data_IF_152819698113
#
_entry.id   IF_152819698113
#
_cell.length_a   1.000
_cell.length_b   1.000
_cell.length_c   1.000
_cell.angle_alpha   90.00
_cell.angle_beta   90.00
_cell.angle_gamma   90.00
#
_symmetry.space_group_name_H-M   'P 1'
#
loop_
_entity.id
_entity.type
_entity.pdbx_description
1 polymer ?
#
# COMPACT_ATOMS: atom_id res chain seq x y z
N UNK A 1 27.18 -23.31 -3.06
CA UNK A 1 27.19 -23.88 -0.98
C UNK A 1 28.24 -24.40 -1.17
N UNK A 2 28.43 -23.53 0.25
CA UNK A 2 29.83 -24.28 1.23
C UNK A 2 28.75 -24.48 2.56
N UNK A 3 29.08 -25.85 2.96
CA UNK A 3 28.63 -26.40 4.36
C UNK A 3 29.12 -26.22 5.21
N UNK A 4 29.19 -25.91 6.14
CA UNK A 4 30.43 -25.63 7.85
C UNK A 4 29.71 -26.43 8.60
N UNK A 5 29.85 -26.96 9.43
CA UNK A 5 29.62 -27.00 10.80
C UNK A 5 28.65 -25.81 11.43
N UNK A 6 27.35 -25.90 11.77
CA UNK A 6 26.60 -24.65 11.80
C UNK A 6 26.44 -23.78 10.86
N UNK A 7 26.76 -23.52 9.82
CA UNK A 7 26.71 -22.33 8.81
C UNK A 7 26.26 -22.67 7.70
N UNK A 8 25.31 -21.68 7.14
CA UNK A 8 25.03 -22.14 5.41
C UNK A 8 25.42 -20.67 4.84
N UNK A 9 26.17 -20.63 4.08
CA UNK A 9 26.60 -19.91 2.66
C UNK A 9 26.07 -19.87 1.60
N UNK A 10 25.43 -18.36 1.35
CA UNK A 10 24.85 -18.49 -0.54
C UNK A 10 25.65 -16.77 -0.72
N UNK A 11 26.36 -17.09 -2.28
CA UNK A 11 26.33 -16.45 -2.90
C UNK A 11 25.53 -16.07 -4.21
N UNK A 12 24.88 -14.71 -4.05
CA UNK A 12 24.09 -14.28 -5.12
C UNK A 12 24.56 -13.15 -5.76
N UNK A 13 24.72 -13.25 -7.36
CA UNK A 13 25.16 -12.27 -8.18
C UNK A 13 24.09 -11.19 -8.04
N UNK A 14 24.11 -9.48 -7.84
CA UNK A 14 23.42 -8.64 -8.40
C UNK A 14 23.14 -7.94 -9.10
N UNK A 15 23.86 -8.38 -10.30
CA UNK A 15 23.70 -8.04 -11.92
C UNK A 15 22.75 -7.64 -12.24
N UNK A 16 21.49 -8.54 -12.09
CA UNK A 16 20.43 -8.73 -12.87
C UNK A 16 19.16 -7.64 -11.94
N UNK A 17 19.59 -6.99 -10.68
CA UNK A 17 19.27 -6.59 -9.71
C UNK A 17 19.50 -4.95 -10.03
N UNK A 18 19.79 -4.54 -10.69
CA UNK A 18 20.67 -3.00 -11.68
C UNK A 18 19.44 -2.23 -12.21
N UNK A 19 19.07 -1.59 -11.07
CA UNK A 19 18.21 -0.70 -11.68
C UNK A 19 18.78 0.52 -12.53
N UNK A 20 18.32 0.49 -14.12
CA UNK A 20 18.70 1.33 -14.52
C UNK A 20 19.80 2.57 -14.19
N UNK A 21 20.86 2.95 -14.78
CA UNK A 21 22.06 3.78 -14.96
C UNK A 21 21.43 5.37 -14.44
N UNK A 22 22.45 5.72 -13.55
CA UNK A 22 22.32 6.94 -13.43
C UNK A 22 21.33 7.98 -12.84
N UNK A 23 21.91 8.98 -11.58
CA UNK A 23 21.40 9.71 -10.90
C UNK A 23 20.96 10.77 -11.39
N UNK A 24 19.88 10.38 -12.54
CA UNK A 24 18.77 11.55 -12.67
C UNK A 24 18.42 12.09 -11.77
N UNK A 25 18.44 13.52 -10.99
CA UNK A 25 17.70 14.32 -10.38
C UNK A 25 16.18 14.21 -10.33
N UNK A 26 15.42 13.51 -9.81
CA UNK A 26 14.08 13.35 -9.72
C UNK A 26 13.34 15.14 -8.78
N UNK A 27 13.62 15.96 -9.73
CA UNK A 27 12.51 16.96 -9.44
C UNK A 27 11.81 16.39 -9.75
N UNK A 28 10.61 16.06 -9.20
CA UNK A 28 9.46 15.65 -8.96
C UNK A 28 8.93 15.04 -7.83
N UNK A 29 8.20 14.95 -6.68
CA UNK A 29 7.35 14.77 -5.67
C UNK A 29 6.07 14.34 -6.24
N UNK A 30 6.12 13.30 -7.03
CA UNK A 30 4.86 12.29 -7.70
C UNK A 30 5.20 11.13 -7.12
N UNK A 31 4.28 10.19 -6.05
CA UNK A 31 4.48 8.76 -5.87
C UNK A 31 4.79 8.26 -6.84
N UNK A 32 5.73 7.46 -5.94
CA UNK A 32 6.24 5.85 -6.31
C UNK A 32 5.26 5.02 -5.95
N UNK A 33 4.42 4.82 -6.33
CA UNK A 33 3.57 3.84 -5.99
C UNK A 33 3.79 2.48 -6.80
N UNK A 34 4.36 1.99 -7.24
CA UNK A 34 4.54 0.90 -8.20
C UNK A 34 3.76 0.06 -8.18
N UNK A 35 3.05 -0.59 -9.31
CA UNK A 35 1.50 -1.12 -9.45
C UNK A 35 2.67 -2.94 -9.42
N UNK A 36 2.20 -3.64 -8.44
CA UNK A 36 2.48 -4.63 -8.37
C UNK A 36 1.70 -6.16 -8.62
N UNK A 37 0.39 -5.15 -9.03
CA UNK A 37 -0.65 -6.78 -9.83
C UNK A 37 -1.41 -6.15 -10.80
N UNK A 38 -2.05 -6.99 -11.92
CA UNK A 38 -2.78 -6.34 -12.95
C UNK A 38 -4.12 -6.41 -12.48
N UNK A 39 -4.79 -6.26 -10.80
CA UNK A 39 -5.75 -5.71 -10.58
C UNK A 39 -5.93 -3.98 -10.47
N UNK A 40 -6.74 -3.57 -10.49
CA UNK A 40 -6.84 -2.03 -10.56
C UNK A 40 -7.17 -1.89 -9.30
N UNK A 41 -6.35 -0.48 -8.82
CA UNK A 41 -6.60 0.22 -7.43
C UNK A 41 -5.45 -0.94 -6.36
N UNK A 42 -4.62 -1.55 -6.61
CA UNK A 42 -3.82 -2.87 -5.69
C UNK A 42 -2.02 -1.91 -5.66
N UNK A 43 -1.52 -1.48 -5.28
CA UNK A 43 -0.30 -1.08 -5.20
C UNK A 43 0.71 -1.60 -4.39
N UNK A 44 2.01 -1.56 -5.02
CA UNK A 44 2.87 -2.24 -3.26
C UNK A 44 3.28 -1.00 -2.08
N UNK A 45 3.26 -1.25 -1.26
CA UNK A 45 3.07 -0.96 -0.04
C UNK A 45 4.64 0.15 0.11
N UNK A 46 5.31 -0.88 -0.57
CA UNK A 46 6.66 -0.54 -0.76
C UNK A 46 7.62 -0.03 -2.10
N UNK A 47 8.34 0.66 -2.42
CA UNK A 47 9.08 0.31 -3.82
C UNK A 47 9.64 -1.28 -4.29
N UNK A 48 9.13 -2.09 -4.94
CA UNK A 48 10.12 -3.30 -5.23
C UNK A 48 10.84 -3.55 -6.25
N UNK A 49 12.37 -2.63 -5.53
CA UNK A 49 13.47 -2.40 -6.93
C UNK A 49 14.46 -3.20 -5.49
N UNK A 50 15.49 -3.68 -5.92
CA UNK A 50 16.48 -4.65 -5.37
C UNK A 50 16.08 -6.02 -5.45
N UNK A 51 17.05 -7.10 -4.47
CA UNK A 51 16.90 -8.05 -4.12
C UNK A 51 16.18 -8.63 -2.66
N UNK A 52 15.10 -8.68 -2.64
CA UNK A 52 14.59 -8.93 -1.23
C UNK A 52 16.10 -9.96 -0.09
N UNK A 53 15.96 -9.67 0.95
CA UNK A 53 17.07 -10.58 1.58
C UNK A 53 16.31 -10.83 2.88
N UNK A 54 14.92 -10.48 3.75
CA UNK A 54 14.72 -10.32 5.28
C UNK A 54 13.48 -9.25 5.58
N UNK A 55 13.76 -9.25 6.51
CA UNK A 55 13.14 -8.34 7.58
C UNK A 55 13.58 -7.47 8.30
N UNK A 56 13.62 -6.72 8.98
CA UNK A 56 14.65 -5.65 10.15
C UNK A 56 13.00 -5.97 11.26
N UNK A 57 13.85 -6.55 12.19
CA UNK A 57 12.89 -7.08 13.88
C UNK A 57 12.74 -5.60 14.34
N UNK A 58 13.70 -5.11 14.34
CA UNK A 58 13.30 -3.41 14.96
C UNK A 58 12.25 -2.70 14.16
N UNK A 59 12.45 -2.39 12.75
CA UNK A 59 10.98 -1.78 12.29
C UNK A 59 9.97 -2.38 12.49
N UNK A 60 10.24 -4.08 11.83
CA UNK A 60 9.12 -4.83 11.48
C UNK A 60 9.01 -4.52 9.68
N UNK A 61 9.69 -3.69 8.82
CA UNK A 61 9.89 -3.80 7.27
C UNK A 61 10.27 -4.49 6.65
N UNK A 62 9.96 -4.65 5.68
CA UNK A 62 11.57 -5.97 4.46
C UNK A 62 12.67 -4.88 4.32
N UNK A 63 13.40 -5.98 3.83
CA UNK A 63 15.04 -5.43 3.39
C UNK A 63 15.21 -5.89 2.12
N UNK A 64 15.32 -4.62 1.50
CA UNK A 64 15.91 -5.14 0.07
C UNK A 64 17.47 -4.99 -0.01
N UNK A 65 18.47 -4.93 -0.86
CA UNK A 65 19.69 -4.89 -1.59
C UNK A 65 19.70 -4.32 -3.01
N UNK A 66 19.63 -3.03 -3.12
CA UNK A 66 20.13 -2.73 -4.57
C UNK A 66 21.52 -2.11 -4.76
N UNK A 67 22.36 -3.24 -5.78
CA UNK A 67 23.11 -3.05 -6.02
C UNK A 67 24.01 -1.66 -6.88
N UNK A 68 24.95 -1.31 -6.03
CA UNK A 68 25.21 -0.02 -7.19
C UNK A 68 26.39 -0.27 -8.27
N UNK A 69 26.87 -1.20 -8.83
CA UNK A 69 27.77 -1.54 -10.00
C UNK A 69 27.14 -3.65 -10.19
N UNK A 70 27.69 -3.57 -11.53
CA UNK A 70 26.86 -5.08 -11.63
C UNK A 70 28.16 -5.93 -11.43
N UNK A 71 29.36 -5.90 -10.64
CA UNK A 71 30.03 -6.67 -9.76
C UNK A 71 29.39 -6.74 -8.59
N UNK A 72 28.98 -6.50 -7.55
CA UNK A 72 27.91 -6.34 -6.53
C UNK A 72 27.51 -8.16 -6.52
N UNK A 73 27.98 -8.77 -5.75
CA UNK A 73 27.61 -9.97 -5.07
C UNK A 73 27.58 -10.24 -3.71
N UNK A 74 26.59 -11.14 -3.35
CA UNK A 74 25.62 -10.66 -2.02
C UNK A 74 26.24 -11.99 -1.37
N UNK A 75 27.01 -11.95 -0.17
CA UNK A 75 26.79 -13.29 0.75
C UNK A 75 26.03 -13.21 1.86
N UNK A 76 24.83 -14.14 1.78
CA UNK A 76 23.96 -14.51 2.63
C UNK A 76 24.58 -15.71 3.31
N UNK A 77 24.52 -15.43 4.84
CA UNK A 77 24.82 -16.38 5.48
C UNK A 77 23.84 -16.46 6.95
N UNK A 78 23.44 -18.05 6.71
CA UNK A 78 21.75 -18.57 7.23
C UNK A 78 22.63 -19.09 8.88
N UNK A 79 22.18 -18.61 10.08
CA UNK A 79 22.67 -19.30 11.33
C UNK A 79 20.85 -19.80 11.59
N UNK A 80 20.83 -21.28 12.25
CA UNK A 80 19.87 -21.92 12.78
C UNK A 80 18.78 -21.17 13.74
N UNK A 81 18.86 -19.79 13.85
CA UNK A 81 18.60 -19.33 14.83
C UNK A 81 17.59 -17.93 14.15
N UNK A 82 17.06 -18.51 13.07
CA UNK A 82 15.87 -17.36 12.38
C UNK A 82 16.50 -16.39 11.80
N UNK A 83 18.12 -16.06 11.49
CA UNK A 83 18.95 -14.79 11.61
C UNK A 83 19.39 -14.75 10.00
N UNK A 84 19.69 -14.15 8.95
CA UNK A 84 20.90 -13.93 8.32
C UNK A 84 21.71 -12.93 8.79
N UNK A 85 22.98 -12.84 8.40
CA UNK A 85 23.85 -11.80 7.83
C UNK A 85 24.20 -11.73 6.75
N UNK A 86 23.85 -10.55 6.11
CA UNK A 86 23.69 -10.11 4.90
C UNK A 86 25.33 -9.25 4.68
N UNK A 87 26.15 -9.88 4.20
CA UNK A 87 27.67 -8.89 3.59
C UNK A 87 27.62 -8.79 2.08
N UNK A 88 28.67 -8.35 1.61
CA UNK A 88 28.89 -8.42 0.33
C UNK A 88 30.21 -9.25 0.47
N UNK A 89 30.76 -10.10 -0.54
CA UNK A 89 31.64 -10.71 -1.40
C UNK A 89 32.08 -9.86 -2.24
N UNK A 90 31.73 -9.07 -3.27
CA UNK A 90 32.37 -8.32 -4.06
C UNK A 90 31.44 -7.34 -4.21
N UNK A 91 32.04 -6.24 -4.87
CA UNK A 91 31.84 -4.61 -5.07
C UNK A 91 30.63 -4.01 -3.90
N UNK A 92 30.22 -2.79 -4.31
CA UNK A 92 29.06 -2.30 -3.22
C UNK A 92 28.05 -2.67 -3.90
N UNK A 93 27.04 -1.70 -2.83
CA UNK A 93 25.28 -1.93 -3.00
C UNK A 93 24.70 -1.34 -1.21
N UNK A 94 23.73 -0.69 -1.79
CA UNK A 94 22.96 0.05 -0.69
C UNK A 94 21.83 -0.79 -0.63
N UNK A 95 21.36 -0.72 1.08
CA UNK A 95 19.94 -1.02 1.40
C UNK A 95 19.16 -0.43 1.69
N UNK A 96 17.93 -0.88 1.66
CA UNK A 96 16.95 -0.05 1.49
C UNK A 96 15.73 -1.31 2.67
N UNK A 97 15.70 -0.53 3.48
CA UNK A 97 14.06 -1.06 4.75
C UNK A 97 13.12 -0.12 4.45
N UNK A 98 11.94 -0.60 4.31
CA UNK A 98 10.66 0.04 3.60
C UNK A 98 10.98 0.54 2.11
N UNK A 99 10.68 2.03 2.73
CA UNK A 99 10.80 3.20 2.00
C UNK A 99 12.09 3.96 2.24
N UNK A 100 12.67 3.58 3.02
CA UNK A 100 13.92 4.23 3.64
C UNK A 100 15.37 3.84 3.36
N UNK A 101 16.07 4.31 2.46
CA UNK A 101 17.30 3.72 2.19
C UNK A 101 18.38 3.78 3.84
N UNK A 102 19.12 2.90 3.63
CA UNK A 102 19.84 2.65 5.03
C UNK A 102 21.38 2.75 4.85
N UNK A 103 22.07 1.65 5.25
CA UNK A 103 23.68 1.85 5.40
C UNK A 103 23.95 1.12 3.83
N UNK A 104 24.85 1.97 3.49
CA UNK A 104 25.57 1.13 2.14
C UNK A 104 26.76 0.33 2.44
N UNK A 105 26.61 -1.06 2.04
CA UNK A 105 27.29 -2.40 2.17
C UNK A 105 28.42 -2.04 1.08
N UNK A 106 29.77 -2.26 1.51
CA UNK A 106 30.95 -2.09 0.47
C UNK A 106 31.84 -3.90 1.16
N UNK A 107 32.49 -4.46 -0.08
CA UNK A 107 33.26 -5.53 0.07
C UNK A 107 34.50 -4.98 0.42
N UNK A 108 35.08 -4.18 0.06
CA UNK A 108 36.30 -2.97 0.92
C UNK A 108 36.51 -2.72 2.47
N UNK A 109 35.35 -2.90 2.77
CA UNK A 109 35.21 -2.98 4.38
C UNK A 109 34.77 -4.09 5.26
N UNK A 110 34.72 -5.16 4.42
CA UNK A 110 34.48 -6.33 5.38
C UNK A 110 34.71 -6.11 6.66
N UNK A 111 36.05 -5.99 6.96
CA UNK A 111 36.18 -6.18 8.66
C UNK A 111 35.54 -5.02 8.99
N UNK A 112 34.73 -3.95 9.04
CA UNK A 112 34.06 -2.93 9.70
C UNK A 112 32.89 -3.54 10.23
N UNK A 113 32.66 -3.23 11.53
CA UNK A 113 31.37 -3.08 12.42
C UNK A 113 30.33 -3.10 11.00
N UNK A 114 30.44 -2.12 10.56
CA UNK A 114 29.46 -2.10 9.37
C UNK A 114 29.72 -2.43 8.12
N UNK A 115 30.08 -3.79 8.13
CA UNK A 115 30.10 -4.54 7.04
C UNK A 115 28.96 -5.68 6.27
N UNK A 116 28.34 -5.92 7.37
CA UNK A 116 26.92 -6.74 7.79
C UNK A 116 25.88 -6.13 8.36
N UNK A 117 24.42 -6.64 7.76
CA UNK A 117 23.32 -6.50 8.29
C UNK A 117 22.88 -7.56 8.54
N UNK A 118 22.55 -7.39 10.17
CA UNK A 118 21.36 -9.29 10.46
C UNK A 118 19.96 -8.77 9.96
N UNK A 119 19.46 -9.32 9.04
CA UNK A 119 18.16 -9.92 8.98
C UNK A 119 17.43 -10.64 9.20
N UNK A 120 16.23 -10.50 9.97
CA UNK A 120 15.38 -12.06 10.67
C UNK A 120 14.98 -12.48 9.27
N UNK A 121 14.75 -14.11 9.41
CA UNK A 121 13.97 -14.79 8.19
C UNK A 121 12.77 -15.37 8.61
N UNK A 122 12.15 -14.88 9.63
CA UNK A 122 10.69 -15.34 10.50
C UNK A 122 9.72 -14.98 9.66
N UNK A 123 9.04 -16.43 9.16
CA UNK A 123 7.79 -15.86 7.76
C UNK A 123 6.73 -15.73 8.84
N UNK A 124 5.77 -14.70 7.50
CA UNK A 124 4.41 -14.34 7.73
C UNK A 124 3.71 -15.64 8.04
N UNK A 125 2.68 -15.27 8.93
CA UNK A 125 1.77 -16.46 9.12
C UNK A 125 0.47 -15.82 9.07
N UNK A 126 -0.60 -16.77 8.56
CA UNK A 126 -2.07 -16.85 8.18
C UNK A 126 -2.67 -18.30 9.39
N UNK A 127 -3.26 -17.76 9.79
CA UNK A 127 -3.90 -19.04 10.79
C UNK A 127 -5.03 -19.61 9.99
N UNK A 128 -5.31 -20.99 9.87
CA UNK A 128 -6.05 -21.56 9.04
C UNK A 128 -6.96 -22.70 10.52
N UNK A 129 -8.06 -22.04 10.92
CA UNK A 129 -8.54 -22.63 12.15
C UNK A 129 -9.87 -23.48 12.14
N UNK A 130 -10.53 -23.66 10.89
CA UNK A 130 -11.59 -24.78 10.65
C UNK A 130 -11.09 -25.44 9.38
N UNK A 131 -12.35 -26.18 9.06
CA UNK A 131 -12.36 -26.95 7.47
C UNK A 131 -12.23 -26.12 6.13
N UNK A 132 -12.96 -24.94 6.31
CA UNK A 132 -12.55 -23.97 5.43
C UNK A 132 -12.45 -22.39 6.29
N UNK A 133 -11.64 -21.88 5.25
CA UNK A 133 -10.50 -20.69 5.88
C UNK A 133 -10.61 -19.48 4.69
N UNK A 134 -11.32 -18.34 4.82
CA UNK A 134 -11.37 -17.32 3.39
C UNK A 134 -10.46 -16.16 4.36
N UNK A 135 -9.02 -16.48 3.10
CA UNK A 135 -7.63 -16.00 4.01
C UNK A 135 -7.69 -15.11 2.79
N UNK A 136 -5.90 -14.30 2.68
CA UNK A 136 -5.60 -12.93 2.23
C UNK A 136 -4.08 -13.34 2.01
N UNK A 137 -3.07 -13.21 1.34
CA UNK A 137 -1.77 -12.81 1.39
C UNK A 137 -1.66 -11.67 2.17
N UNK A 138 -0.78 -11.30 3.89
CA UNK A 138 -0.58 -10.82 4.40
C UNK A 138 0.57 -9.53 3.37
N UNK A 139 0.93 -10.61 2.41
CA UNK A 139 2.37 -9.77 2.13
C UNK A 139 2.16 -9.82 0.48
N UNK A 140 2.93 -8.81 -0.57
CA UNK A 140 2.53 -8.74 -1.59
C UNK A 140 3.12 -10.48 -2.19
N UNK A 141 2.31 -11.25 -2.49
CA UNK A 141 3.01 -12.10 -3.11
C UNK A 141 2.18 -13.01 -4.05
N UNK A 142 2.68 -12.93 -5.74
CA UNK A 142 1.84 -13.65 -6.32
C UNK A 142 1.88 -15.35 -6.19
N UNK A 143 0.81 -15.99 -6.40
CA UNK A 143 0.92 -17.66 -5.93
C UNK A 143 0.81 -18.10 -7.01
N UNK A 144 1.30 -19.17 -7.69
CA UNK A 144 0.88 -19.84 -8.61
C UNK A 144 0.19 -21.20 -8.51
N UNK A 145 -0.92 -21.78 -8.90
CA UNK A 145 -1.26 -22.86 -8.64
C UNK A 145 -0.21 -23.64 -8.37
N UNK A 146 1.04 -24.13 -9.08
CA UNK A 146 1.93 -24.89 -8.97
C UNK A 146 2.71 -24.66 -7.56
N UNK A 147 2.84 -23.71 -6.66
CA UNK A 147 3.27 -23.12 -5.69
C UNK A 147 2.55 -23.54 -4.56
N UNK A 148 1.40 -24.25 -4.40
CA UNK A 148 0.22 -24.40 -3.56
C UNK A 148 0.88 -25.59 -2.69
N UNK A 149 1.54 -26.79 -3.97
CA UNK A 149 1.91 -28.33 -2.83
C UNK A 149 2.97 -28.02 -1.94
N UNK A 150 4.10 -26.97 -2.29
CA UNK A 150 5.67 -26.80 -1.54
C UNK A 150 4.74 -25.65 -0.43
N UNK A 151 4.04 -24.95 -0.52
CA UNK A 151 3.72 -24.03 0.60
C UNK A 151 2.22 -24.04 1.34
N UNK A 152 1.30 -24.76 0.83
CA UNK A 152 0.20 -24.92 1.23
C UNK A 152 0.08 -26.84 1.86
N UNK A 153 0.73 -27.21 1.71
CA UNK A 153 1.31 -28.76 2.41
C UNK A 153 -0.03 -29.66 2.83
N UNK A 154 -1.03 -29.13 3.77
CA UNK A 154 -2.34 -30.12 3.68
C UNK A 154 -3.61 -29.10 3.54
N UNK A 155 -3.85 -29.37 2.22
CA UNK A 155 -5.18 -28.90 1.95
C UNK A 155 -5.89 -29.70 1.08
N UNK A 156 -7.15 -29.54 0.32
CA UNK A 156 -7.84 -30.37 -0.02
C UNK A 156 -8.45 -29.20 -1.44
N UNK A 157 -8.47 -28.35 -0.98
CA UNK A 157 -9.20 -27.37 -2.43
C UNK A 157 -9.05 -25.92 -2.26
N UNK A 158 -8.22 -25.49 -3.30
CA UNK A 158 -8.53 -23.57 -3.17
C UNK A 158 -9.36 -23.31 -4.14
N UNK A 159 -9.66 -21.89 -3.78
CA UNK A 159 -11.03 -21.30 -4.32
C UNK A 159 -11.02 -19.91 -4.73
N UNK A 160 -11.25 -19.44 -6.07
CA UNK A 160 -11.26 -18.30 -5.87
C UNK A 160 -12.13 -17.61 -6.79
N UNK A 161 -12.62 -16.42 -6.54
CA UNK A 161 -13.93 -16.28 -7.27
C UNK A 161 -12.90 -15.25 -8.84
N UNK A 162 -13.60 -15.14 -9.45
CA UNK A 162 -13.30 -13.94 -10.44
C UNK A 162 -14.76 -14.33 -12.13
N UNK A 163 -14.55 -13.51 -12.22
CA UNK A 163 -15.65 -12.89 -13.58
C UNK A 163 -17.05 -13.49 -13.06
N UNK A 164 -17.73 -13.19 -12.13
CA UNK A 164 -19.12 -14.37 -11.35
C UNK A 164 -18.84 -15.90 -11.40
N UNK A 165 -17.84 -16.46 -11.40
CA UNK A 165 -17.35 -17.74 -11.59
C UNK A 165 -16.43 -18.35 -10.64
N UNK A 166 -16.25 -19.59 -9.83
CA UNK A 166 -15.49 -20.05 -9.11
C UNK A 166 -14.48 -20.75 -9.39
N UNK A 167 -13.25 -20.54 -9.39
CA UNK A 167 -12.61 -21.20 -10.13
C UNK A 167 -11.80 -21.84 -8.82
N UNK A 168 -11.26 -23.23 -9.43
CA UNK A 168 -10.55 -23.96 -7.94
C UNK A 168 -9.10 -24.72 -8.40
N UNK A 169 -8.16 -25.08 -7.67
CA UNK A 169 -7.36 -25.73 -7.79
C UNK A 169 -7.15 -26.95 -6.38
N UNK A 170 -7.14 -28.52 -7.51
CA UNK A 170 -7.03 -28.92 -6.28
C UNK A 170 -5.52 -29.96 -7.12
N UNK A 171 -4.87 -30.88 -6.23
CA UNK A 171 -3.58 -31.44 -6.88
C UNK A 171 -4.63 -33.23 -6.65
N UNK A 172 -6.00 -33.16 -6.33
CA UNK A 172 -6.87 -34.75 -5.53
C UNK A 172 -7.23 -34.63 -7.27
N UNK A 173 -6.90 -35.58 -8.13
CA UNK A 173 -7.17 -35.59 -9.74
C UNK A 173 -8.66 -36.32 -9.60
N UNK A 174 -9.38 -36.88 -8.34
CA UNK A 174 -10.72 -37.85 -8.26
C UNK A 174 -11.73 -36.72 -8.11
N UNK A 175 -11.34 -35.52 -7.82
CA UNK A 175 -12.30 -34.22 -6.86
C UNK A 175 -12.51 -33.59 -8.51
N UNK A 176 -11.62 -33.64 -9.36
CA UNK A 176 -11.94 -32.57 -10.75
C UNK A 176 -13.12 -32.92 -11.59
N UNK A 177 -13.16 -33.51 -11.83
CA UNK A 177 -14.91 -34.57 -12.60
C UNK A 177 -15.80 -33.80 -12.26
N UNK A 178 -15.82 -33.85 -10.90
CA UNK A 178 -17.54 -33.31 -9.77
C UNK A 178 -17.47 -31.69 -9.93
N UNK A 179 -16.12 -31.06 -9.81
CA UNK A 179 -16.17 -29.74 -9.95
C UNK A 179 -16.64 -29.50 -11.22
N UNK A 180 -15.91 -29.94 -11.95
CA UNK A 180 -16.43 -29.21 -13.60
C UNK A 180 -17.92 -29.78 -14.32
N UNK A 181 -18.28 -31.18 -13.62
CA UNK A 181 -19.61 -30.99 -13.76
C UNK A 181 -21.04 -29.76 -12.92
N UNK A 182 -20.08 -29.09 -12.22
CA UNK A 182 -21.15 -27.78 -11.34
C UNK A 182 -20.59 -26.53 -11.88
N UNK A 183 -19.75 -26.56 -13.16
CA UNK A 183 -19.83 -25.24 -13.97
C UNK A 183 -18.41 -24.71 -13.32
N UNK A 184 -17.87 -25.35 -12.58
CA UNK A 184 -16.62 -24.72 -12.20
C UNK A 184 -15.57 -24.83 -13.21
N UNK A 185 -14.10 -23.49 -12.84
CA UNK A 185 -13.43 -24.04 -13.86
C UNK A 185 -12.20 -24.11 -13.06
N UNK A 186 -10.79 -25.10 -13.59
CA UNK A 186 -9.38 -24.63 -12.93
C UNK A 186 -8.89 -23.34 -12.93
N UNK A 187 -8.10 -23.20 -12.06
CA UNK A 187 -7.37 -22.05 -11.49
C UNK A 187 -5.97 -22.24 -12.32
N UNK A 188 -5.67 -21.68 -13.48
CA UNK A 188 -4.32 -21.69 -14.23
C UNK A 188 -3.68 -20.84 -13.98
N UNK A 189 -4.61 -19.75 -13.55
CA UNK A 189 -3.47 -18.43 -13.19
C UNK A 189 -3.41 -18.00 -11.84
N UNK A 190 -2.32 -16.93 -11.88
CA UNK A 190 -1.64 -16.99 -10.07
C UNK A 190 -2.61 -16.17 -9.52
N UNK A 191 -2.93 -16.37 -8.33
CA UNK A 191 -3.34 -15.46 -7.61
C UNK A 191 -2.40 -14.67 -6.93
N UNK A 192 -3.13 -13.11 -6.90
CA UNK A 192 -2.65 -12.16 -7.36
C UNK A 192 -2.82 -10.79 -5.59
N UNK A 193 -1.90 -10.53 -5.29
CA UNK A 193 -2.39 -9.47 -4.14
C UNK A 193 -3.17 -8.39 -4.19
N UNK A 194 -3.68 -8.85 -2.86
CA UNK A 194 -5.08 -7.79 -3.33
C UNK A 194 -6.31 -8.93 -2.88
N UNK A 195 -5.95 -10.02 -3.52
CA UNK A 195 -6.97 -11.26 -3.76
C UNK A 195 -7.29 -12.05 -2.33
N UNK A 196 -9.17 -11.93 -2.63
CA UNK A 196 -9.14 -13.24 -1.30
C UNK A 196 -9.10 -14.46 -1.92
N UNK A 197 -9.21 -15.62 -1.39
CA UNK A 197 -9.30 -16.98 -2.08
C UNK A 197 -10.08 -17.66 -0.89
N UNK A 198 -10.38 -18.69 -0.55
CA UNK A 198 -10.78 -19.84 0.02
C UNK A 198 -9.78 -21.18 0.14
N UNK A 199 -9.20 -21.51 1.19
CA UNK A 199 -8.47 -23.05 1.27
C UNK A 199 -9.93 -23.57 2.28
N UNK A 200 -9.77 -24.48 1.73
CA UNK A 200 -10.55 -25.77 2.32
C UNK A 200 -9.49 -26.84 2.73
N UNK A 201 -9.31 -27.40 3.96
CA UNK A 201 -8.57 -28.51 4.37
C UNK A 201 -8.92 -29.76 4.80
N UNK A 202 -8.22 -30.59 4.30
CA UNK A 202 -8.06 -31.95 4.47
C UNK A 202 -8.89 -32.44 5.93
N UNK A 203 -9.96 -33.23 6.00
CA UNK A 203 -10.54 -33.52 7.26
C UNK A 203 -9.28 -34.93 7.87
N UNK A 204 -9.01 -34.73 9.10
CA UNK A 204 -9.64 -33.46 10.42
C UNK A 204 -9.14 -32.59 9.91
N UNK A 205 -9.76 -31.12 10.22
CA UNK A 205 -9.04 -30.09 9.69
C UNK A 205 -8.60 -29.64 11.27
N UNK A 206 -7.36 -29.71 11.23
CA UNK A 206 -6.32 -29.53 12.73
C UNK A 206 -5.84 -27.94 12.48
N UNK A 207 -5.72 -27.14 13.37
CA UNK A 207 -5.77 -25.39 13.16
C UNK A 207 -4.09 -25.51 13.07
N UNK A 208 -4.00 -24.81 11.77
CA UNK A 208 -2.72 -24.83 11.66
C UNK A 208 -2.17 -23.32 10.85
N UNK A 209 -0.98 -23.10 10.85
CA UNK A 209 -0.54 -21.95 10.43
C UNK A 209 0.14 -21.71 9.36
N UNK A 210 -0.33 -21.17 7.80
CA UNK A 210 0.32 -20.57 6.28
C UNK A 210 1.45 -19.74 6.36
N UNK A 211 2.93 -20.89 6.63
CA UNK A 211 4.06 -19.69 6.32
C UNK A 211 4.59 -19.07 5.10
N UNK A 212 4.65 -17.90 5.09
CA UNK A 212 5.33 -17.27 3.88
C UNK A 212 6.13 -15.78 3.83
N UNK A 213 6.74 -15.82 2.96
CA UNK A 213 8.11 -14.75 3.04
C UNK A 213 7.29 -13.39 2.72
N UNK A 214 7.70 -12.66 4.18
CA UNK A 214 7.00 -11.23 4.25
C UNK A 214 7.84 -10.18 3.35
N UNK A 215 7.54 -10.44 2.06
CA UNK A 215 7.97 -9.09 0.87
C UNK A 215 7.57 -7.89 1.18
N UNK A 216 6.90 -7.35 2.38
CA UNK A 216 6.13 -6.29 2.60
C UNK A 216 4.56 -6.41 2.11
N UNK A 217 3.74 -4.89 2.56
CA UNK A 217 2.45 -5.59 1.95
C UNK A 217 1.82 -4.83 1.04
N UNK A 218 0.76 -4.78 1.02
CA UNK A 218 -0.34 -3.95 -0.15
C UNK A 218 -1.35 -3.14 0.32
N UNK A 219 -1.42 -1.61 -0.63
CA UNK A 219 -2.77 -0.79 -0.26
C UNK A 219 -3.62 -1.64 -1.32
N UNK A 220 -5.11 -2.30 -0.77
CA UNK A 220 -6.02 -2.67 -1.88
C UNK A 220 -6.95 -2.20 -1.24
N UNK A 221 -7.50 -0.80 -0.96
CA UNK A 221 -8.86 0.17 -0.88
C UNK A 221 -9.19 0.92 -2.05
N UNK A 222 -7.94 1.25 -2.80
CA UNK A 222 -8.11 1.87 -3.90
C UNK A 222 -8.96 1.06 -5.16
N UNK A 223 -8.75 -0.29 -5.47
CA UNK A 223 -9.33 -1.34 -5.83
C UNK A 223 -10.71 -1.08 -5.63
N UNK A 224 -11.38 -0.74 -4.65
CA UNK A 224 -12.95 -0.85 -4.69
C UNK A 224 -13.56 0.47 -5.02
N UNK A 225 -13.09 1.80 -5.74
CA UNK A 225 -12.90 2.69 -6.38
C UNK A 225 -12.96 2.12 -7.81
N UNK A 226 -12.35 1.25 -8.43
CA UNK A 226 -12.87 0.60 -9.71
C UNK A 226 -13.36 -0.88 -9.79
N UNK A 227 -14.07 -1.01 -8.70
CA UNK A 227 -15.29 -1.73 -8.72
C UNK A 227 -16.54 -1.82 -9.62
N UNK A 228 -16.85 -2.35 -10.36
CA UNK A 228 -18.15 -2.57 -10.72
C UNK A 228 -19.21 -3.37 -10.79
N UNK A 229 -18.51 -4.16 -9.91
CA UNK A 229 -19.60 -6.00 -9.85
C UNK A 229 -20.23 -6.01 -8.44
N UNK A 230 -21.40 -6.24 -8.65
CA UNK A 230 -21.93 -6.09 -7.16
C UNK A 230 -21.45 -6.97 -6.05
N UNK A 231 -20.54 -7.86 -6.29
CA UNK A 231 -19.72 -8.45 -5.40
C UNK A 231 -18.37 -9.03 -5.84
N UNK A 232 -17.41 -8.61 -4.91
CA UNK A 232 -15.96 -8.44 -4.96
C UNK A 232 -15.26 -9.16 -3.60
N UNK A 233 -14.46 -10.10 -4.18
CA UNK A 233 -13.61 -10.86 -3.19
C UNK A 233 -12.30 -9.77 -3.12
N UNK A 234 -11.95 -9.74 -1.60
CA UNK A 234 -10.78 -9.30 -1.78
C UNK A 234 -10.04 -9.49 -0.70
N UNK A 235 -9.01 -8.95 -0.25
CA UNK A 235 -7.58 -9.74 1.04
C UNK A 235 -6.79 -8.58 1.34
N UNK A 236 -7.26 -8.36 3.10
CA UNK A 236 -6.42 -8.09 3.47
C UNK A 236 -4.93 -8.18 3.85
N UNK A 237 -3.89 -7.23 3.36
CA UNK A 237 -2.87 -6.96 3.95
C UNK A 237 -2.41 -6.38 5.04
N UNK A 238 -2.93 -5.50 5.63
CA UNK A 238 -2.93 -4.73 7.11
C UNK A 238 -4.39 -5.09 7.39
N UNK A 239 -4.18 -4.80 9.01
CA UNK A 239 -5.47 -4.43 9.68
C UNK A 239 -6.24 -2.92 9.19
N UNK A 240 -7.66 -3.19 8.54
CA UNK A 240 -8.52 -2.06 7.69
C UNK A 240 -9.62 -2.47 8.51
N UNK A 241 -9.65 -0.98 8.81
CA UNK A 241 -11.60 -0.56 9.56
C UNK A 241 -12.09 -0.72 8.34
N UNK A 242 -14.04 -1.34 8.65
CA UNK A 242 -14.93 -0.88 8.09
C UNK A 242 -15.40 0.18 7.61
N UNK A 243 -14.73 0.84 8.06
CA UNK A 243 -15.18 2.19 8.04
C UNK A 243 -14.39 2.82 6.58
N UNK A 244 -13.24 2.98 6.69
CA UNK A 244 -12.12 2.75 5.57
C UNK A 244 -12.25 1.89 3.87
N UNK A 245 -13.09 1.13 4.40
CA UNK A 245 -13.42 0.21 3.39
C UNK A 245 -14.72 1.00 2.87
N UNK A 246 -15.60 1.15 3.54
CA UNK A 246 -16.97 2.20 3.62
C UNK A 246 -16.59 2.80 2.33
N UNK A 247 -15.36 3.98 3.01
CA UNK A 247 -14.94 5.61 2.33
C UNK A 247 -14.77 4.70 1.18
N UNK A 248 -13.83 3.88 1.11
CA UNK A 248 -13.38 3.80 -0.39
C UNK A 248 -14.00 2.62 -1.81
N UNK A 249 -14.71 2.16 -0.95
CA UNK A 249 -16.06 1.72 -2.27
C UNK A 249 -17.24 2.39 -2.17
N UNK A 250 -17.56 3.43 -1.52
CA UNK A 250 -18.50 4.88 -1.78
C UNK A 250 -17.63 5.85 -2.85
N UNK A 251 -16.05 5.66 -2.90
CA UNK A 251 -15.42 6.96 -3.90
C UNK A 251 -15.49 5.63 -4.98
N UNK A 252 -16.49 6.51 -6.60
CA UNK A 252 -16.09 5.86 -7.71
C UNK A 252 -15.16 6.51 -8.70
N UNK A 253 -14.05 6.36 -8.95
CA UNK A 253 -13.49 6.84 -10.02
C UNK A 253 -14.01 6.62 -11.22
N UNK A 254 -14.53 5.57 -11.68
CA UNK A 254 -14.84 6.05 -13.18
C UNK A 254 -16.08 6.76 -13.99
N UNK A 255 -16.48 7.69 -12.35
CA UNK A 255 -17.50 8.46 -12.89
C UNK A 255 -16.79 9.97 -13.32
N UNK A 256 -16.94 10.43 -14.11
CA UNK A 256 -16.47 11.85 -14.32
C UNK A 256 -17.19 12.70 -13.97
N UNK A 257 -17.81 12.53 -12.73
CA UNK A 257 -18.89 13.36 -12.06
C UNK A 257 -17.97 14.58 -11.07
N UNK A 258 -17.98 15.94 -10.82
CA UNK A 258 -17.61 16.90 -10.46
C UNK A 258 -17.41 16.76 -8.57
N UNK A 259 -18.46 16.05 -8.45
CA UNK A 259 -18.52 15.20 -6.73
C UNK A 259 -17.56 14.56 -6.42
N UNK A 260 -16.31 14.38 -7.35
CA UNK A 260 -15.14 13.27 -6.94
C UNK A 260 -14.45 14.54 -6.74
N UNK A 261 -15.05 15.67 -6.05
CA UNK A 261 -13.99 16.25 -5.73
C UNK A 261 -12.85 16.16 -4.86
N UNK A 262 -11.24 16.50 -5.31
CA UNK A 262 -10.08 15.99 -4.30
C UNK A 262 -10.30 16.64 -2.84
N UNK A 263 -10.78 16.10 -1.93
CA UNK A 263 -10.39 16.40 -0.98
C UNK A 263 -9.21 16.77 -0.11
N UNK A 264 -8.37 17.97 -1.30
CA UNK A 264 -7.03 18.45 -1.33
C UNK A 264 -6.91 20.18 -1.32
N UNK A 265 -7.80 20.19 0.22
CA UNK A 265 -7.21 21.48 0.55
C UNK A 265 -8.25 21.90 2.00
N UNK A 266 -6.94 21.18 2.99
CA UNK A 266 -7.23 21.71 4.43
C UNK A 266 -5.64 21.38 4.82
N UNK A 267 -4.62 22.27 4.68
CA UNK A 267 -3.36 21.73 4.69
C UNK A 267 -2.88 22.89 4.39
N UNK A 268 -2.43 24.36 4.49
CA UNK A 268 -1.73 25.56 4.17
C UNK A 268 -2.52 26.88 3.32
N UNK A 269 -2.53 27.72 3.68
CA UNK A 269 -3.31 28.83 3.32
C UNK A 269 -3.07 29.25 1.59
N UNK A 270 -3.90 28.71 0.89
CA UNK A 270 -3.24 29.37 -0.59
C UNK A 270 -4.87 29.13 -1.31
N UNK A 271 -5.19 30.51 -1.70
CA UNK A 271 -6.84 30.89 -2.62
C UNK A 271 -6.59 30.20 -3.62
N UNK A 272 -7.52 29.32 -3.96
CA UNK A 272 -7.60 28.68 -5.20
C UNK A 272 -8.02 29.57 -5.82
N UNK A 273 -8.11 29.71 -7.47
CA UNK A 273 -8.20 30.28 -8.71
C UNK A 273 -10.01 29.82 -9.15
N UNK A 274 -10.80 30.25 -8.63
CA UNK A 274 -11.89 29.68 -8.93
C UNK A 274 -13.24 30.41 -7.79
N UNK A 275 -12.83 31.22 -7.49
CA UNK A 275 -13.71 32.22 -6.63
C UNK A 275 -14.16 33.85 -6.93
N UNK A 276 -13.62 34.12 -8.11
CA UNK A 276 -13.50 35.92 -8.82
C UNK A 276 -14.87 35.68 -9.30
N UNK A 277 -16.12 34.97 -9.07
CA UNK A 277 -17.24 34.96 -9.92
C UNK A 277 -18.08 35.06 -8.65
N UNK A 278 -18.40 35.16 -7.54
CA UNK A 278 -19.06 35.15 -6.40
C UNK A 278 -19.06 36.92 -5.78
N UNK A 279 -18.34 37.24 -5.77
CA UNK A 279 -17.76 38.69 -5.07
C UNK A 279 -18.11 39.96 -6.02
N UNK A 280 -19.09 40.25 -6.34
CA UNK A 280 -20.44 41.47 -6.58
C UNK A 280 -21.25 41.38 -5.95
N UNK A 281 -21.45 40.63 -4.64
CA UNK A 281 -22.46 41.11 -3.84
C UNK A 281 -22.26 42.60 -2.80
N UNK A 282 -23.37 43.36 -3.46
CA UNK A 282 -23.21 44.52 -3.04
C UNK A 282 -23.49 44.82 -1.55
N UNK A 283 -22.58 44.78 -0.38
CA UNK A 283 -22.61 45.50 0.58
C UNK A 283 -21.50 45.27 1.37
N UNK A 284 -20.06 46.30 1.18
CA UNK A 284 -19.07 46.51 1.53
C UNK A 284 -18.49 47.97 1.60
N UNK A 285 -17.75 48.21 2.81
CA UNK A 285 -17.32 49.90 3.01
C UNK A 285 -16.48 50.10 2.28
N UNK A 286 -16.17 50.95 1.39
CA UNK A 286 -15.27 51.65 0.11
C UNK A 286 -13.40 51.84 1.06
N UNK A 287 -13.52 51.73 1.92
CA UNK A 287 -11.58 51.99 2.53
C UNK A 287 -11.10 50.88 2.48
N UNK A 288 -11.79 49.51 2.94
CA UNK A 288 -11.21 48.42 2.82
C UNK A 288 -10.23 48.13 1.05
N UNK A 289 -11.07 48.27 0.37
CA UNK A 289 -11.17 48.28 -1.32
C UNK A 289 -9.28 49.11 -1.60
N UNK A 290 -9.19 50.00 -1.47
CA UNK A 290 -8.04 50.81 -1.34
C UNK A 290 -6.70 50.62 -0.84
N UNK A 291 -7.01 50.07 0.22
CA UNK A 291 -5.74 49.46 0.66
C UNK A 291 -4.91 47.73 0.00
N UNK A 292 -6.07 47.39 -0.51
CA UNK A 292 -5.40 45.88 -0.94
C UNK A 292 -5.08 45.96 -2.84
N UNK A 293 -5.57 47.39 -3.01
CA UNK A 293 -5.26 47.97 -4.42
C UNK A 293 -4.06 48.49 -4.67
N UNK A 294 -3.95 48.96 -3.52
CA UNK A 294 -2.29 49.66 -3.19
C UNK A 294 -0.95 48.73 -3.02
N UNK A 295 -1.27 47.56 -1.98
CA UNK A 295 -0.40 46.67 -1.82
C UNK A 295 0.03 46.04 -3.15
N UNK A 296 -1.05 45.50 -3.88
CA UNK A 296 -0.75 44.80 -4.99
C UNK A 296 -0.37 45.46 -6.14
N UNK A 297 -0.16 46.98 -6.06
CA UNK A 297 0.25 47.75 -6.93
C UNK A 297 1.78 47.77 -6.76
N UNK A 298 1.78 47.92 -5.62
CA UNK A 298 3.79 47.85 -4.94
C UNK A 298 4.39 47.09 -5.38
N UNK A 299 3.38 45.45 -5.48
CA UNK A 299 4.51 44.31 -5.44
C UNK A 299 4.49 44.43 -6.97
N UNK A 300 3.97 44.46 -8.45
CA UNK A 300 3.87 44.57 -9.33
C UNK A 300 4.89 45.60 -9.68
N UNK A 301 5.21 46.41 -8.85
CA UNK A 301 6.20 47.76 -9.14
C UNK A 301 7.83 47.17 -9.16
N UNK A 302 7.59 46.27 -7.83
CA UNK A 302 8.94 46.04 -7.71
C UNK A 302 9.17 44.96 -8.40
N UNK A 303 8.40 43.62 -9.03
CA UNK A 303 8.73 42.41 -9.49
C UNK A 303 9.10 43.14 -11.00
N UNK A 304 8.34 44.18 -11.81
CA UNK A 304 8.65 45.00 -13.06
C UNK A 304 10.17 45.79 -13.10
N UNK A 305 10.80 46.47 -11.37
CA UNK A 305 11.88 47.10 -11.56
C UNK A 305 13.38 46.23 -11.91
N UNK A 306 12.63 44.42 -11.49
CA UNK A 306 14.08 43.70 -10.90
C UNK A 306 14.18 42.89 -12.00
N UNK A 307 13.01 42.92 -13.10
CA UNK A 307 13.14 41.89 -14.37
C UNK A 307 13.94 42.38 -15.29
N UNK A 308 13.85 43.16 -15.60
CA UNK A 308 15.43 44.48 -16.20
C UNK A 308 16.44 43.64 -16.46
N UNK A 309 16.88 43.16 -18.10
CA UNK A 309 18.55 42.57 -18.05
C UNK A 309 19.11 43.98 -18.18
N UNK A 310 19.82 44.65 -17.09
CA UNK A 310 20.60 45.58 -17.40
C UNK A 310 21.78 45.34 -17.32
N UNK A 311 22.91 45.21 -18.56
CA UNK A 311 24.00 45.28 -18.89
C UNK A 311 25.28 46.16 -17.59
N UNK A 312 26.40 45.58 -17.64
CA UNK A 312 27.64 47.34 -17.03
C UNK A 312 27.20 47.68 -15.99
N UNK A 313 27.91 47.69 -14.96
CA UNK A 313 29.18 48.24 -14.41
C UNK A 313 28.75 49.25 -13.34
N UNK A 314 28.44 49.28 -12.11
CA UNK A 314 29.74 49.90 -11.18
C UNK A 314 28.93 49.23 -9.31
N UNK A 315 30.19 48.92 -9.22
CA UNK A 315 29.77 47.75 -7.80
C UNK A 315 30.45 49.50 -6.98
N UNK A 316 29.24 49.79 -5.84
CA UNK A 316 29.29 51.05 -5.02
C UNK A 316 28.99 51.69 -3.82
N UNK A 317 26.91 51.09 -3.57
CA UNK A 317 26.66 51.86 -3.18
C UNK A 317 25.09 50.69 -2.03
N UNK A 318 26.06 49.68 -2.38
CA UNK A 318 24.43 48.57 -2.13
C UNK A 318 25.41 47.79 -0.82
N UNK A 319 25.81 48.54 0.01
CA UNK A 319 26.88 48.00 1.96
C UNK A 319 25.83 48.77 2.67
N UNK A 320 24.99 49.79 2.70
CA UNK A 320 24.78 50.09 3.75
C UNK A 320 22.99 49.75 3.87
N UNK A 321 22.17 49.30 3.01
CA UNK A 321 20.74 49.17 3.61
C UNK A 321 20.70 47.18 3.87
N UNK A 322 21.94 46.17 3.86
CA UNK A 322 21.58 45.08 4.27
C UNK A 322 21.82 44.90 5.39
N UNK A 323 22.30 45.99 6.34
CA UNK A 323 22.25 45.40 7.87
C UNK A 323 21.32 45.88 8.79
N UNK A 324 19.74 46.30 8.66
CA UNK A 324 18.84 46.54 8.79
C UNK A 324 17.71 45.80 8.99
N UNK A 325 17.72 44.61 8.22
CA UNK A 325 16.78 43.47 8.34
C UNK A 325 17.59 42.51 9.03
N UNK A 326 18.54 41.90 8.77
CA UNK A 326 19.37 41.20 9.54
C UNK A 326 18.93 40.63 11.27
N UNK A 327 18.37 42.29 11.82
CA UNK A 327 18.37 42.03 13.30
C UNK A 327 16.75 41.68 13.95
N UNK A 328 15.88 42.12 13.24
CA UNK A 328 14.44 41.31 13.30
C UNK A 328 14.09 40.12 12.93
N UNK A 329 15.18 39.54 11.77
CA UNK A 329 14.59 38.00 11.32
C UNK A 329 15.41 36.84 12.40
N UNK A 330 15.70 37.37 13.21
CA UNK A 330 16.85 36.46 13.54
C UNK A 330 15.89 36.16 15.52
N UNK A 331 14.93 36.65 15.60
CA UNK A 331 14.12 35.87 16.35
C UNK A 331 12.93 34.87 16.86
N UNK A 332 13.16 34.42 15.51
CA UNK A 332 12.03 33.03 15.00
C UNK A 332 12.65 32.51 14.49
N UNK A 333 13.95 31.91 14.74
CA UNK A 333 14.77 30.88 13.61
C UNK A 333 15.55 29.70 14.71
N UNK A 334 14.86 29.57 16.20
CA UNK A 334 15.72 28.54 16.85
C UNK A 334 14.55 27.90 17.83
N UNK A 335 13.13 27.06 16.66
CA UNK A 335 12.97 26.15 17.12
C UNK A 335 12.70 25.11 15.90
N UNK A 336 13.86 25.42 14.79
CA UNK A 336 13.71 24.05 13.13
C UNK A 336 15.26 23.83 13.35
N UNK A 337 15.45 22.63 14.34
CA UNK A 337 16.42 21.92 14.49
C UNK A 337 15.83 20.93 15.46
N UNK A 338 14.92 20.25 14.90
CA UNK A 338 14.83 19.04 15.18
C UNK A 338 14.69 18.13 13.75
N UNK A 339 14.96 16.92 13.68
CA UNK A 339 15.16 16.39 12.65
C UNK A 339 13.88 15.80 12.23
N UNK A 340 13.37 15.99 10.97
CA UNK A 340 12.32 15.25 10.19
C UNK A 340 12.23 13.77 11.04
N UNK A 341 11.36 12.82 11.86
CA UNK A 341 11.46 12.14 11.76
C UNK A 341 10.16 12.12 10.45
N UNK A 342 10.47 11.22 10.09
CA UNK A 342 9.65 10.46 8.61
C UNK A 342 8.35 9.50 9.83
N UNK A 343 7.99 9.91 10.18
CA UNK A 343 6.59 9.68 11.05
C UNK A 343 5.69 9.29 9.52
N UNK A 344 5.90 7.96 9.23
CA UNK A 344 5.61 6.69 8.08
C UNK A 344 3.86 7.22 8.07
N UNK A 345 3.53 8.60 8.12
CA UNK A 345 2.14 9.25 7.28
C UNK A 345 1.88 8.46 6.14
N UNK A 346 1.49 7.10 6.21
CA UNK A 346 0.79 5.68 5.14
C UNK A 346 -0.74 7.45 5.01
N UNK A 347 -0.15 7.59 3.63
CA UNK A 347 -0.61 8.10 2.29
C UNK A 347 -2.11 7.46 2.14
N UNK A 348 -2.86 7.68 3.16
CA UNK A 348 -4.29 7.45 2.96
C UNK A 348 -4.63 8.72 1.96
N UNK A 349 -4.79 7.73 0.87
CA UNK A 349 -5.88 8.65 -0.08
C UNK A 349 -6.99 9.14 1.03
N UNK A 350 -7.01 10.33 0.61
CA UNK A 350 -8.34 11.03 1.00
C UNK A 350 -9.81 10.18 -0.10
N UNK A 351 -9.86 9.62 0.43
CA UNK A 351 -11.25 8.87 0.03
C UNK A 351 -12.94 9.64 0.95
N UNK A 352 -12.84 10.85 -0.04
CA UNK A 352 -14.27 11.65 0.34
C UNK A 352 -14.78 10.86 -0.57
N UNK A 353 -15.84 9.66 -0.35
CA UNK A 353 -16.94 9.10 -1.26
C UNK A 353 -18.01 10.06 -1.59
N UNK A 354 -18.19 10.48 -2.30
CA UNK A 354 -19.68 11.02 -2.98
C UNK A 354 -21.10 10.26 -3.03
N UNK A 355 -20.56 9.15 -3.22
CA UNK A 355 -21.70 8.41 -3.72
C UNK A 355 -22.22 7.39 -2.79
N UNK A 356 -23.24 6.83 -2.34
CA UNK A 356 -23.70 6.09 -1.46
C UNK A 356 -23.65 4.85 -2.50
N UNK A 357 -22.97 3.97 -2.27
CA UNK A 357 -22.53 2.56 -2.87
C UNK A 357 -22.34 1.24 -2.09
N UNK A 358 -22.13 1.71 -1.04
CA UNK A 358 -21.95 0.44 0.13
C UNK A 358 -22.97 -0.07 0.25
N UNK A 359 -23.02 -1.45 0.17
CA UNK A 359 -24.10 -2.15 1.11
C UNK A 359 -23.94 -3.25 2.37
N UNK A 360 -23.00 -3.85 2.23
CA UNK A 360 -21.77 -4.43 3.35
C UNK A 360 -20.71 -5.58 2.78
N UNK A 361 -19.84 -5.36 4.04
CA UNK A 361 -18.95 -6.36 4.49
C UNK A 361 -18.91 -7.31 4.76
N UNK A 362 -18.94 -8.61 4.05
CA UNK A 362 -18.98 -9.84 4.76
C UNK A 362 -17.20 -10.50 5.23
N UNK A 363 -17.10 -10.94 6.35
CA UNK A 363 -15.55 -12.36 6.53
C UNK A 363 -16.35 -13.34 7.22
N UNK A 364 -15.55 -14.37 7.10
CA UNK A 364 -15.37 -15.46 7.30
C UNK A 364 -15.33 -16.03 8.93
N UNK A 365 -15.71 -15.99 9.93
CA UNK A 365 -15.29 -16.54 11.32
C UNK A 365 -15.28 -18.42 11.41
N UNK A 366 -13.75 -18.58 10.78
CA UNK A 366 -13.33 -19.96 10.94
C UNK A 366 -13.76 -20.49 11.96
N UNK A 367 -13.75 -19.74 13.14
CA UNK A 367 -13.59 -20.65 14.29
C UNK A 367 -15.80 -21.20 14.61
N UNK A 368 -16.25 -20.42 14.34
CA UNK A 368 -17.74 -20.49 14.49
C UNK A 368 -18.28 -21.23 13.08
N UNK A 369 -17.81 -21.66 11.83
CA UNK A 369 -18.15 -21.57 10.51
C UNK A 369 -19.53 -21.03 10.48
N UNK A 370 -19.29 -19.62 10.39
CA UNK A 370 -20.15 -18.44 10.84
C UNK A 370 -19.61 -17.64 9.96
N UNK A 371 -20.24 -16.84 9.20
CA UNK A 371 -20.02 -15.53 8.51
C UNK A 371 -20.43 -14.36 9.31
N UNK A 372 -19.82 -13.22 9.54
CA UNK A 372 -20.06 -12.01 10.04
C UNK A 372 -20.26 -11.21 8.94
N UNK A 373 -20.95 -10.14 9.28
CA UNK A 373 -21.45 -8.88 8.28
C UNK A 373 -21.54 -7.96 8.86
N UNK A 374 -21.01 -6.32 8.43
CA UNK A 374 -21.41 -5.36 8.81
C UNK A 374 -21.69 -4.51 7.60
N UNK A 375 -22.87 -3.39 7.98
CA UNK A 375 -23.15 -2.71 6.68
C UNK A 375 -23.04 -1.02 7.52
N UNK A 376 -23.23 -0.01 6.41
CA UNK A 376 -22.68 1.25 7.25
C UNK A 376 -24.47 2.00 7.23
N UNK A 377 -24.98 1.18 6.54
CA UNK A 377 -26.85 1.44 6.45
C UNK A 377 -28.18 0.60 7.46
N UNK A 378 -28.19 1.60 8.52
CA UNK A 378 -28.76 1.32 9.43
C UNK A 378 -30.04 0.22 9.60
N UNK A 379 -30.54 0.10 8.07
CA UNK A 379 -31.82 -0.15 7.88
C UNK A 379 -31.51 -1.96 7.01
N UNK A 380 -30.38 -2.11 6.34
CA UNK A 380 -29.78 -3.48 6.11
C UNK A 380 -28.77 -3.93 7.37
N UNK A 381 -28.13 -3.29 8.18
CA UNK A 381 -27.72 -3.64 9.36
C UNK A 381 -28.68 -4.38 10.45
N UNK A 382 -29.16 -3.47 10.29
CA UNK A 382 -31.13 -4.43 10.73
C UNK A 382 -31.30 -5.55 10.41
N UNK A 383 -31.68 -5.83 9.15
CA UNK A 383 -32.04 -6.74 8.44
C UNK A 383 -30.74 -8.01 8.95
N UNK A 384 -29.74 -7.58 8.75
CA UNK A 384 -28.41 -8.82 8.72
C UNK A 384 -28.52 -8.98 9.96
N UNK A 385 -28.45 -8.55 11.68
CA UNK A 385 -28.75 -9.00 12.92
C UNK A 385 -30.05 -9.74 12.99
N UNK A 386 -31.42 -9.30 12.22
CA UNK A 386 -32.25 -10.08 11.93
C UNK A 386 -32.06 -11.82 11.78
N UNK A 387 -31.50 -11.52 10.68
CA UNK A 387 -30.74 -12.75 10.14
C UNK A 387 -29.55 -13.56 11.01
N UNK A 388 -29.43 -13.13 11.68
CA UNK A 388 -28.59 -13.64 13.08
C UNK A 388 -27.60 -13.55 12.85
N UNK A 389 -26.66 -12.35 12.26
CA UNK A 389 -25.25 -12.32 11.34
C UNK A 389 -24.79 -11.26 12.97
N UNK A 390 -23.55 -11.61 13.00
CA UNK A 390 -22.95 -10.77 14.26
C UNK A 390 -21.80 -9.37 12.84
N UNK A 391 -21.95 -8.31 13.73
CA UNK A 391 -20.93 -7.29 13.18
C UNK A 391 -19.92 -7.48 13.81
N UNK A 392 -18.74 -6.26 12.91
CA UNK A 392 -17.29 -6.26 13.24
C UNK A 392 -16.67 -4.56 12.64
N UNK A 393 -15.86 -4.16 13.75
CA UNK A 393 -15.50 -3.37 12.91
C UNK A 393 -13.74 -3.55 12.19
N UNK A 394 -13.66 -4.33 12.63
CA UNK A 394 -11.64 -4.64 11.35
C UNK A 394 -11.84 -6.06 10.74
N UNK A 395 -10.84 -5.59 9.94
CA UNK A 395 -10.27 -7.02 9.58
C UNK A 395 -8.95 -6.89 9.94
N UNK A 396 -8.26 -8.34 9.85
CA UNK A 396 -7.01 -8.05 10.21
C UNK A 396 -6.04 -8.83 9.07
N UNK A 397 -4.86 -8.83 9.13
CA UNK A 397 -4.33 -8.88 7.96
C UNK A 397 -3.91 -10.83 7.76
N UNK A 398 -4.43 -11.11 6.79
CA UNK A 398 -4.61 -12.12 6.37
C UNK A 398 -5.83 -12.86 6.23
N UNK A 399 -7.03 -11.84 6.56
CA UNK A 399 -8.12 -12.60 6.57
C UNK A 399 -8.67 -11.76 5.09
N UNK A 400 -9.17 -12.80 4.55
CA UNK A 400 -10.32 -12.40 3.14
C UNK A 400 -11.57 -11.91 3.36
N UNK A 401 -11.83 -11.14 2.49
CA UNK A 401 -13.23 -10.46 2.62
C UNK A 401 -14.03 -10.39 1.55
N UNK A 402 -15.21 -10.20 1.88
CA UNK A 402 -16.74 -9.70 0.80
C UNK A 402 -17.13 -8.23 0.95
N UNK A 403 -16.66 -7.69 -0.16
CA UNK A 403 -17.64 -6.36 -0.34
C UNK A 403 -18.64 -6.32 -1.32
N UNK A 404 -19.60 -5.69 -1.20
CA UNK A 404 -21.17 -5.82 -1.75
C UNK A 404 -21.63 -4.54 -1.62
N UNK A 405 -21.32 -3.90 -3.23
CA UNK A 405 -21.63 -2.47 -3.33
C UNK A 405 -23.05 -2.94 -4.51
N UNK A 406 -23.45 -1.33 -4.32
CA UNK A 406 -24.86 -1.10 -5.54
C UNK A 406 -24.27 -0.32 -6.77
N UNK A 407 -24.90 -1.38 -7.67
CA UNK A 407 -25.12 -0.57 -8.92
C UNK A 407 -25.63 0.51 -9.14
N UNK A 408 -26.80 0.63 -8.83
CA UNK A 408 -27.74 2.12 -8.27
C UNK A 408 -27.50 2.75 -7.82
N UNK A 409 -26.17 2.98 -6.53
CA UNK A 409 -25.94 3.54 -6.25
C UNK A 409 -26.92 3.78 -4.86
N UNK A 410 -28.39 3.23 -4.53
CA UNK A 410 -29.41 2.64 -3.85
C UNK A 410 -29.19 1.44 -3.29
N UNK A 411 -28.49 1.12 -2.28
CA UNK A 411 -27.79 -0.36 -1.49
C UNK A 411 -29.40 -0.23 -0.94
N UNK A 412 -30.04 0.65 -0.22
CA UNK A 412 -31.13 -0.15 0.50
C UNK A 412 -31.97 -0.61 -0.40
N UNK A 413 -31.83 -0.85 -1.69
CA UNK A 413 -32.95 -1.05 -2.85
C UNK A 413 -32.63 -3.01 -2.84
N UNK A 414 -31.23 -3.27 -2.38
CA UNK A 414 -30.47 -4.39 -2.89
C UNK A 414 -31.46 -5.69 -1.63
N UNK A 415 -32.19 -6.59 -2.82
CA UNK A 415 -32.42 -7.65 -1.54
C UNK A 415 -31.17 -8.41 -0.64
N UNK A 416 -31.42 -8.73 0.86
CA UNK A 416 -30.37 -10.07 1.16
C UNK A 416 -30.25 -10.25 0.44
N UNK A 417 -28.90 -10.62 0.22
CA UNK A 417 -28.35 -11.86 -0.38
C UNK A 417 -26.63 -12.06 0.41
N UNK A 418 -26.37 -13.72 0.80
CA UNK A 418 -25.05 -14.02 1.27
C UNK A 418 -24.09 -14.29 0.14
N UNK A 419 -22.93 -13.70 0.59
CA UNK A 419 -21.49 -13.83 -0.25
C UNK A 419 -21.91 -15.17 -1.49
N UNK A 420 -21.49 -15.26 -2.74
CA UNK A 420 -21.04 -16.28 -3.26
C UNK A 420 -20.68 -17.57 -2.67
N UNK A 421 -21.08 -18.84 -3.03
CA UNK A 421 -20.47 -19.72 -1.97
C UNK A 421 -20.67 -20.61 -3.22
N UNK A 422 -19.39 -21.72 -2.78
CA UNK A 422 -18.90 -23.30 -3.70
C UNK A 422 -19.78 -24.44 -3.28
#
# INVERSE_FOLDING_TARGET
>A
MRQQADRISINVPLSHYLTGRQGGRSTRNSSLESRFSNRSGVYSQYPVTGLWVGWDSQSGKPVYVEPLGADAELLIENTYDNQSAISLASGSAKIRIGDSYGQTLNSRSANATESSLNVSNVPSKVALNGPRNLIAMPAYLTIQPSDFEFRFGDYKTVWVYRNKTWLFFTTDSSLKPGYLEKGYQELTESIEPGEGFWVELNPPANPTNFEMEFRGSYRMLPQFSFTREEWSLAGAAERISVEDITKAANFDQSSEDDDNSLGFFDGSGGIPPGTMIGMLNTNSPFSRKTLLFFGFASLLWFFTLHLRPSSSGTFGLRKRAFQAVVVSGLLFGLAACAPPQSDSSKSTIPYSGSKDRMHSIWKWDSSNSTWKAYSPKNSVAAELENQGYSSFSEIEPGEGFWVRISQSNVPESMAFSQPPAF
#
